data_IF_567410322946
#
_entry.id   IF_567410322946
#
_cell.length_a   1.000
_cell.length_b   1.000
_cell.length_c   1.000
_cell.angle_alpha   90.00
_cell.angle_beta   90.00
_cell.angle_gamma   90.00
#
_symmetry.space_group_name_H-M   'P 1'
#
loop_
_entity.id
_entity.type
_entity.pdbx_description
1 polymer ?
#
# COMPACT_ATOMS: atom_id res chain seq x y z
N UNK A 1 -12.06 -11.51 38.50
CA UNK A 1 -10.79 -10.69 37.75
C UNK A 1 -10.20 -12.27 36.65
N UNK A 2 -10.94 -11.85 35.76
CA UNK A 2 -10.48 -13.06 34.64
C UNK A 2 -9.15 -12.55 33.67
N UNK A 3 -7.88 -12.89 33.97
CA UNK A 3 -6.86 -12.29 33.58
C UNK A 3 -7.10 -12.48 32.02
N UNK A 4 -7.09 -11.48 30.96
CA UNK A 4 -6.54 -11.25 29.17
C UNK A 4 -5.47 -12.01 29.11
N UNK A 5 -5.80 -12.84 28.50
CA UNK A 5 -4.90 -13.93 27.98
C UNK A 5 -4.05 -13.06 26.99
N UNK A 6 -2.65 -13.22 26.89
CA UNK A 6 -1.88 -12.85 26.14
C UNK A 6 -1.76 -12.69 24.65
N UNK A 7 -2.89 -13.37 24.28
CA UNK A 7 -3.39 -13.65 22.98
C UNK A 7 -4.23 -12.33 22.13
N UNK A 8 -5.06 -11.72 23.18
CA UNK A 8 -6.02 -10.60 22.72
C UNK A 8 -4.86 -9.26 22.45
N UNK A 9 -3.43 -8.81 22.47
CA UNK A 9 -3.04 -7.67 22.56
C UNK A 9 -2.05 -7.84 21.18
N UNK A 10 -2.08 -9.03 20.57
CA UNK A 10 -1.16 -8.95 19.42
C UNK A 10 -2.41 -8.97 18.00
N UNK A 11 -3.71 -8.91 17.61
CA UNK A 11 -4.64 -8.60 16.87
C UNK A 11 -4.88 -7.57 15.83
N UNK A 12 -4.42 -7.66 14.55
CA UNK A 12 -4.62 -6.67 14.02
C UNK A 12 -6.29 -6.58 13.25
N UNK A 13 -6.99 -5.33 13.56
CA UNK A 13 -8.14 -5.43 13.72
C UNK A 13 -8.52 -4.10 12.60
N UNK A 14 -9.18 -3.73 11.65
CA UNK A 14 -9.94 -2.91 11.12
C UNK A 14 -10.46 -1.83 11.93
N UNK A 15 -10.50 -0.69 11.65
CA UNK A 15 -11.48 0.21 12.59
C UNK A 15 -11.13 0.27 13.89
N UNK A 16 -10.28 -0.44 14.67
CA UNK A 16 -10.18 -0.82 16.39
C UNK A 16 -9.90 1.17 16.66
N UNK A 17 -9.98 2.15 16.15
CA UNK A 17 -9.93 3.38 16.64
C UNK A 17 -11.21 3.76 17.16
N UNK A 18 -12.24 2.88 16.53
CA UNK A 18 -13.70 3.22 16.80
C UNK A 18 -14.05 2.78 18.21
N UNK A 19 -14.91 3.31 19.35
CA UNK A 19 -15.76 3.19 19.75
C UNK A 19 -16.39 1.37 19.41
N UNK A 20 -16.88 0.89 20.72
CA UNK A 20 -18.41 -0.21 20.54
C UNK A 20 -19.37 0.22 20.08
N UNK A 21 -19.48 1.52 20.48
CA UNK A 21 -21.20 1.65 20.20
C UNK A 21 -21.50 2.36 18.63
N UNK A 22 -19.88 3.07 18.08
CA UNK A 22 -19.89 3.23 17.17
C UNK A 22 -19.80 1.98 15.72
N UNK A 23 -18.98 1.15 16.46
CA UNK A 23 -19.11 -0.62 15.97
C UNK A 23 -20.12 -0.79 15.39
N UNK A 24 -21.75 -1.05 16.52
CA UNK A 24 -22.26 -1.70 16.64
C UNK A 24 -23.19 -0.75 15.53
N UNK A 25 -23.32 0.56 15.22
CA UNK A 25 -24.23 1.29 14.92
C UNK A 25 -23.48 1.35 12.94
N UNK A 26 -22.33 0.87 12.85
CA UNK A 26 -21.86 1.18 11.32
C UNK A 26 -21.60 0.54 10.85
N UNK A 27 -21.97 -1.49 11.86
CA UNK A 27 -21.33 -2.82 10.99
C UNK A 27 -22.87 -3.19 11.36
N UNK A 28 -23.11 -4.22 10.30
CA UNK A 28 -23.78 -5.40 10.41
C UNK A 28 -23.14 -6.73 11.35
N UNK A 29 -21.43 -6.69 10.70
CA UNK A 29 -20.76 -7.94 11.59
C UNK A 29 -19.93 -7.06 11.77
N UNK A 30 -19.42 -7.00 12.91
CA UNK A 30 -18.02 -6.02 13.31
C UNK A 30 -17.03 -6.59 12.61
N UNK A 31 -15.76 -6.08 12.65
CA UNK A 31 -14.79 -6.67 11.94
C UNK A 31 -14.09 -7.40 13.12
N UNK A 32 -13.64 -8.79 12.39
CA UNK A 32 -12.93 -9.13 13.16
C UNK A 32 -11.57 -8.95 13.24
N UNK A 33 -10.45 -9.62 14.54
CA UNK A 33 -9.02 -9.49 14.43
C UNK A 33 -8.78 -10.48 13.87
N UNK A 34 -7.74 -10.16 13.27
CA UNK A 34 -6.82 -11.10 12.42
C UNK A 34 -5.31 -10.67 12.98
N UNK A 35 -4.53 -12.22 12.11
CA UNK A 35 -2.85 -11.57 12.98
C UNK A 35 -2.26 -12.46 11.35
N UNK A 36 -1.13 -11.95 11.81
CA UNK A 36 -0.03 -12.60 11.05
C UNK A 36 0.37 -13.93 10.17
N UNK A 37 -0.17 -15.19 11.26
CA UNK A 37 -0.24 -16.67 10.93
C UNK A 37 -1.39 -16.74 10.35
N UNK A 38 -2.40 -15.56 10.28
CA UNK A 38 -4.21 -16.03 9.66
C UNK A 38 -3.67 -16.58 7.98
N UNK A 39 -4.80 -17.24 7.65
CA UNK A 39 -4.03 -17.63 5.72
C UNK A 39 -4.32 -16.04 4.95
N UNK A 40 -3.26 -16.59 3.66
CA UNK A 40 -3.28 -15.71 2.75
C UNK A 40 -4.54 -14.64 2.46
N UNK A 41 -5.39 -15.07 2.06
CA UNK A 41 -6.48 -15.05 1.13
C UNK A 41 -7.56 -13.60 2.62
N UNK A 42 -7.06 -13.84 3.94
CA UNK A 42 -7.72 -12.77 4.74
C UNK A 42 -6.91 -11.97 4.77
N UNK A 43 -5.50 -12.39 5.21
CA UNK A 43 -4.59 -11.11 5.04
C UNK A 43 -4.46 -10.15 3.78
N UNK A 44 -4.92 -10.85 2.46
CA UNK A 44 -4.65 -10.35 1.65
C UNK A 44 -5.85 -9.14 1.48
N UNK A 45 -7.40 -9.88 2.05
CA UNK A 45 -8.52 -8.79 1.84
C UNK A 45 -8.02 -7.56 3.45
N UNK A 46 -7.43 -7.50 4.09
CA UNK A 46 -6.85 -7.24 5.16
C UNK A 46 -6.18 -6.28 4.76
N UNK A 47 -5.79 -6.02 3.71
CA UNK A 47 -4.53 -4.77 3.27
C UNK A 47 -5.42 -3.61 3.23
N UNK A 48 -6.35 -2.89 3.01
CA UNK A 48 -7.26 -1.66 3.35
C UNK A 48 -6.12 -0.79 2.55
N UNK A 49 -6.30 0.11 2.78
CA UNK A 49 -5.65 0.86 2.23
C UNK A 49 -4.16 1.06 2.87
N UNK A 50 -3.40 0.56 2.16
CA UNK A 50 -1.96 0.77 2.03
C UNK A 50 -0.91 1.63 1.90
N UNK A 51 0.06 2.27 3.21
CA UNK A 51 0.21 3.65 3.58
C UNK A 51 1.84 3.52 2.94
N UNK A 52 2.29 4.05 1.94
CA UNK A 52 4.06 4.34 1.48
C UNK A 52 4.63 5.31 2.32
N UNK A 53 5.84 4.99 2.52
CA UNK A 53 6.54 6.18 3.39
C UNK A 53 7.82 5.84 2.95
N UNK A 54 8.82 6.90 2.41
CA UNK A 54 9.81 6.75 1.89
C UNK A 54 10.64 6.38 3.36
N UNK A 55 11.88 5.27 2.79
CA UNK A 55 12.51 4.87 4.06
C UNK A 55 13.68 5.60 4.56
N UNK A 56 13.49 6.81 3.88
CA UNK A 56 15.35 7.81 4.47
C UNK A 56 14.49 8.35 5.70
N UNK A 57 13.01 8.29 6.20
CA UNK A 57 12.37 9.19 7.12
C UNK A 57 12.95 8.72 8.63
N UNK A 58 13.40 10.24 8.89
CA UNK A 58 14.75 9.69 10.55
C UNK A 58 13.06 9.43 11.47
N UNK A 59 11.53 9.73 11.54
CA UNK A 59 10.65 9.37 12.27
C UNK A 59 10.02 7.96 11.78
N UNK A 60 10.22 7.14 11.45
CA UNK A 60 9.85 5.51 10.86
C UNK A 60 9.20 5.23 11.76
N UNK A 61 9.56 5.13 12.70
CA UNK A 61 9.04 4.44 13.99
C UNK A 61 8.24 4.91 14.87
N UNK A 62 8.18 5.97 14.87
CA UNK A 62 7.21 7.32 15.78
C UNK A 62 5.87 7.43 14.33
N UNK A 63 6.13 7.38 13.18
CA UNK A 63 5.16 7.23 12.24
C UNK A 63 4.36 6.50 12.24
N UNK A 64 5.23 4.71 12.19
CA UNK A 64 4.31 3.62 11.83
C UNK A 64 3.29 3.54 13.59
N UNK A 65 4.60 3.46 14.34
CA UNK A 65 3.54 3.87 15.76
C UNK A 65 1.65 4.20 15.96
N UNK A 66 1.99 5.70 15.31
CA UNK A 66 1.08 6.44 15.30
C UNK A 66 -0.20 5.64 14.20
N UNK A 67 0.55 5.77 13.13
CA UNK A 67 -0.68 5.14 12.21
C UNK A 67 -1.70 3.67 12.61
N UNK A 68 -0.26 3.24 13.21
CA UNK A 68 -1.02 1.77 13.45
C UNK A 68 -2.10 1.82 14.59
N UNK A 69 -1.91 2.99 15.57
CA UNK A 69 -2.98 3.70 16.40
C UNK A 69 -4.36 4.30 15.59
N UNK A 70 -4.13 4.92 14.81
CA UNK A 70 -5.51 5.38 13.88
C UNK A 70 -5.77 4.50 13.10
N UNK A 71 -5.23 3.10 12.89
CA UNK A 71 -6.21 2.07 12.72
C UNK A 71 -5.91 1.55 11.30
N UNK A 72 -4.64 1.79 10.56
CA UNK A 72 -3.70 1.43 9.59
C UNK A 72 -3.85 0.40 9.54
N UNK A 73 -3.72 -0.56 8.84
CA UNK A 73 -3.60 -2.18 8.48
C UNK A 73 -2.40 -2.70 8.22
N UNK A 74 -1.86 -1.68 7.06
CA UNK A 74 -0.26 -2.26 6.13
C UNK A 74 -0.15 -0.97 5.95
N UNK A 75 1.52 -1.01 5.94
CA UNK A 75 2.61 0.28 5.63
C UNK A 75 3.66 -0.20 4.70
N UNK A 76 4.29 0.36 3.86
CA UNK A 76 5.37 0.03 3.07
C UNK A 76 6.59 0.78 3.39
N UNK A 77 7.55 0.57 3.10
CA UNK A 77 8.86 1.42 3.89
C UNK A 77 9.46 1.41 2.26
N UNK A 78 9.35 2.57 2.14
CA UNK A 78 9.48 2.55 0.22
C UNK A 78 11.69 3.11 0.36
N UNK A 79 11.71 2.22 -0.39
CA UNK A 79 13.65 2.49 -1.15
C UNK A 79 13.43 2.85 -2.52
N UNK A 80 12.06 2.67 -3.06
CA UNK A 80 12.18 3.01 -5.08
C UNK A 80 12.02 4.55 -4.75
N UNK A 81 10.53 4.90 -5.94
CA UNK A 81 10.24 5.95 -6.51
C UNK A 81 10.29 7.42 -5.27
N UNK A 82 10.38 7.20 -4.10
CA UNK A 82 10.20 8.10 -3.16
C UNK A 82 11.92 8.26 -2.26
N UNK A 83 12.63 7.68 -2.83
CA UNK A 83 14.17 8.00 -2.42
C UNK A 83 14.68 8.27 -3.66
N UNK A 84 16.17 9.35 -3.73
CA UNK A 84 16.71 9.40 -4.41
C UNK A 84 17.99 8.06 -4.78
N UNK A 85 18.57 8.21 -5.80
CA UNK A 85 19.77 6.96 -6.02
C UNK A 85 21.02 6.46 -5.09
N UNK A 86 21.22 8.00 -4.27
CA UNK A 86 22.60 8.10 -3.54
C UNK A 86 21.91 8.04 -2.04
N UNK A 87 20.76 7.98 -1.66
CA UNK A 87 20.12 7.51 -0.27
C UNK A 87 19.47 5.92 -0.10
N UNK A 88 19.96 5.33 -1.66
CA UNK A 88 18.94 3.74 -1.18
C UNK A 88 19.64 3.34 -0.13
N UNK A 89 21.11 3.49 -0.41
CA UNK A 89 21.55 2.95 0.96
C UNK A 89 21.25 3.24 2.53
N UNK A 90 21.56 4.27 2.49
CA UNK A 90 21.06 5.02 3.84
C UNK A 90 19.35 4.09 4.38
N UNK A 91 18.66 4.31 3.36
CA UNK A 91 17.12 4.23 3.50
C UNK A 91 16.65 2.40 3.97
N UNK A 92 17.84 1.72 2.87
CA UNK A 92 18.01 0.13 3.48
C UNK A 92 18.19 0.22 5.14
N UNK A 93 19.36 0.68 5.38
CA UNK A 93 19.71 0.73 6.12
C UNK A 93 18.62 1.14 7.86
N UNK A 94 18.04 2.05 7.28
CA UNK A 94 17.22 2.75 8.25
C UNK A 94 15.58 1.77 8.11
N UNK A 95 15.63 1.25 6.69
CA UNK A 95 14.08 0.50 7.22
C UNK A 95 14.53 -1.26 7.91
N UNK A 96 15.87 -1.91 7.99
CA UNK A 96 16.21 -2.80 8.59
C UNK A 96 16.52 -2.38 10.45
N UNK A 97 17.16 -0.74 10.50
CA UNK A 97 16.53 -0.02 12.03
C UNK A 97 15.32 -0.10 12.61
N UNK A 98 14.67 0.24 11.85
CA UNK A 98 13.11 0.78 11.87
C UNK A 98 12.45 -0.57 11.87
N UNK A 99 12.74 -1.53 11.25
CA UNK A 99 12.05 -3.15 11.91
C UNK A 99 12.70 -3.50 13.09
N UNK A 100 13.90 -3.56 13.53
CA UNK A 100 14.28 -4.32 14.13
C UNK A 100 13.96 -3.08 15.79
N UNK A 101 13.86 -1.92 15.57
CA UNK A 101 13.23 -1.10 17.28
C UNK A 101 12.20 -1.64 17.41
N UNK A 102 11.32 -1.68 15.92
CA UNK A 102 9.57 -1.78 16.52
C UNK A 102 9.25 -3.19 16.69
N UNK A 103 10.13 -3.98 16.44
CA UNK A 103 10.23 -5.87 16.70
C UNK A 103 10.06 -5.66 18.59
N UNK A 104 11.56 -4.50 18.99
CA UNK A 104 11.23 -4.81 20.87
C UNK A 104 10.57 -4.09 21.57
N UNK A 105 9.85 -3.34 20.77
CA UNK A 105 8.68 -2.66 20.93
C UNK A 105 7.77 -3.71 21.93
N UNK A 106 7.40 -4.96 21.29
CA UNK A 106 6.55 -5.51 21.26
C UNK A 106 6.05 -6.20 19.64
N UNK A 107 4.65 -6.50 19.60
CA UNK A 107 3.62 -7.15 18.52
C UNK A 107 3.38 -5.48 17.61
N UNK A 108 3.48 -5.63 16.31
CA UNK A 108 3.34 -4.46 15.90
C UNK A 108 1.90 -4.88 14.95
N UNK A 109 0.64 -4.17 15.25
CA UNK A 109 -0.52 -4.24 14.76
C UNK A 109 -0.91 -4.06 13.67
N UNK A 110 0.12 -4.33 12.61
CA UNK A 110 -0.03 -3.84 11.32
C UNK A 110 1.01 -4.44 10.65
N UNK A 111 0.64 -4.64 9.13
CA UNK A 111 1.65 -5.56 8.42
C UNK A 111 2.00 -4.79 7.55
N UNK A 112 3.95 -5.33 7.76
CA UNK A 112 4.83 -4.24 7.19
C UNK A 112 5.73 -4.45 5.60
N UNK A 113 5.84 -3.78 5.24
CA UNK A 113 6.42 -4.22 4.18
C UNK A 113 7.48 -3.25 3.61
N UNK A 114 8.82 -3.67 2.25
CA UNK A 114 9.36 -3.20 2.01
C UNK A 114 9.59 -2.98 0.29
N UNK A 115 9.44 -1.60 -0.20
CA UNK A 115 9.56 -2.15 -1.73
C UNK A 115 11.14 -1.80 -2.27
N UNK A 116 11.83 -2.68 -2.55
CA UNK A 116 12.72 -2.73 -3.02
C UNK A 116 13.09 -2.47 -4.37
N UNK A 117 14.54 -1.78 -4.81
CA UNK A 117 14.51 -1.91 -6.30
C UNK A 117 15.06 -2.76 -7.28
N UNK A 118 15.80 -3.66 -6.51
CA UNK A 118 16.29 -5.40 -7.01
C UNK A 118 15.94 -6.28 -6.15
N UNK A 119 15.95 -7.52 -6.58
CA UNK A 119 16.32 -8.97 -5.91
C UNK A 119 17.25 -9.14 -5.30
N UNK A 120 18.32 -8.60 -5.41
CA UNK A 120 19.32 -8.20 -4.53
C UNK A 120 18.95 -7.60 -2.94
N UNK A 121 18.40 -6.20 -3.00
CA UNK A 121 17.80 -5.50 -2.04
C UNK A 121 16.72 -6.29 -1.40
N UNK A 122 16.36 -7.24 -1.73
CA UNK A 122 15.38 -8.78 -0.70
C UNK A 122 16.67 -8.98 -0.03
N UNK A 123 17.64 -9.53 -0.54
CA UNK A 123 18.76 -10.62 0.37
C UNK A 123 19.41 -9.73 1.47
N UNK A 124 19.55 -8.18 0.94
CA UNK A 124 20.61 -7.72 1.98
C UNK A 124 19.61 -7.78 3.10
N UNK A 125 18.32 -6.85 2.69
CA UNK A 125 17.69 -6.86 3.83
C UNK A 125 17.35 -8.09 4.65
N UNK A 126 17.06 -9.22 3.93
CA UNK A 126 16.69 -10.25 5.04
C UNK A 126 18.19 -10.75 5.67
N UNK A 127 19.56 -10.51 5.13
CA UNK A 127 20.43 -10.74 5.95
C UNK A 127 20.69 -9.61 7.25
N UNK A 128 20.62 -8.50 7.08
CA UNK A 128 20.34 -7.48 8.29
C UNK A 128 20.41 -7.42 8.88
N UNK A 129 18.41 -8.28 8.89
CA UNK A 129 17.57 -8.34 9.98
C UNK A 129 18.25 -8.67 11.66
N UNK A 130 18.05 -8.52 12.15
CA UNK A 130 17.98 -8.64 13.45
C UNK A 130 16.34 -9.43 14.22
N UNK A 131 15.94 -8.61 15.08
CA UNK A 131 14.42 -9.01 16.27
C UNK A 131 13.30 -8.28 14.39
N UNK A 132 13.97 -7.63 13.77
CA UNK A 132 12.67 -7.00 12.98
C UNK A 132 12.19 -8.22 12.19
N UNK A 133 13.10 -9.35 11.90
CA UNK A 133 12.27 -10.18 11.14
C UNK A 133 10.51 -10.43 11.84
N UNK A 134 10.45 -10.94 12.80
CA UNK A 134 9.36 -10.87 13.64
C UNK A 134 8.12 -9.99 13.17
N UNK A 135 8.35 -8.59 12.85
CA UNK A 135 7.36 -7.77 12.23
C UNK A 135 7.36 -7.73 10.57
N UNK A 136 8.55 -7.98 9.96
CA UNK A 136 8.71 -7.80 8.32
C UNK A 136 7.31 -9.23 7.96
N UNK A 137 6.15 -8.58 6.95
CA UNK A 137 5.63 -9.32 6.70
C UNK A 137 5.84 -9.86 5.02
N UNK A 138 6.35 -8.99 4.32
CA UNK A 138 7.16 -9.34 2.78
C UNK A 138 7.73 -8.43 2.30
N UNK A 139 7.64 -8.13 0.72
CA UNK A 139 8.33 -7.01 0.24
C UNK A 139 7.36 -6.58 -1.46
N UNK A 140 7.62 -5.65 -1.31
CA UNK A 140 6.90 -4.90 -2.90
C UNK A 140 7.76 -4.78 -3.78
N UNK A 141 7.44 -5.50 -4.97
CA UNK A 141 8.17 -5.94 -5.97
C UNK A 141 8.07 -5.30 -7.28
N UNK A 142 8.60 -3.57 -7.21
CA UNK A 142 7.93 -2.83 -8.58
C UNK A 142 8.16 -3.24 -10.11
N UNK A 143 7.47 -2.71 -10.97
CA UNK A 143 8.35 -2.89 -12.20
C UNK A 143 8.04 -4.38 -12.89
N UNK A 144 7.33 -5.23 -11.75
CA UNK A 144 7.53 -6.70 -12.34
C UNK A 144 7.06 -7.36 -13.56
N UNK A 145 7.58 -8.06 -14.27
CA UNK A 145 7.34 -8.79 -15.92
C UNK A 145 7.83 -10.16 -15.61
N UNK A 146 7.73 -10.84 -16.60
CA UNK A 146 7.43 -12.21 -16.81
C UNK A 146 9.14 -12.39 -16.88
N UNK A 147 10.13 -11.47 -17.11
CA UNK A 147 11.93 -11.67 -17.07
C UNK A 147 12.22 -11.34 -15.60
N UNK A 148 12.03 -10.19 -14.81
CA UNK A 148 12.56 -9.74 -13.71
C UNK A 148 12.03 -10.57 -12.62
N UNK A 149 10.12 -11.13 -12.98
CA UNK A 149 9.73 -11.74 -11.76
C UNK A 149 9.95 -12.90 -10.89
N UNK A 150 10.44 -13.48 -11.95
CA UNK A 150 11.00 -15.02 -11.05
C UNK A 150 12.03 -14.72 -10.13
N UNK A 151 13.48 -14.01 -10.70
CA UNK A 151 14.18 -13.25 -9.69
C UNK A 151 14.13 -12.88 -8.38
N UNK A 152 12.79 -11.97 -8.57
CA UNK A 152 12.78 -11.54 -7.50
C UNK A 152 11.53 -12.60 -6.32
N UNK A 153 10.72 -13.55 -7.11
CA UNK A 153 10.68 -14.52 -6.43
C UNK A 153 11.30 -15.42 -6.01
N UNK A 154 11.79 -15.91 -5.87
CA UNK A 154 13.55 -16.82 -5.55
C UNK A 154 13.83 -16.22 -4.37
N UNK A 155 14.43 -14.71 -4.65
CA UNK A 155 15.16 -13.87 -3.76
C UNK A 155 13.98 -13.91 -2.54
N UNK A 156 12.58 -13.75 -2.41
CA UNK A 156 11.51 -13.77 -1.14
C UNK A 156 11.54 -15.01 -0.79
N UNK A 157 11.97 -16.22 -1.24
CA UNK A 157 11.92 -17.42 -0.72
C UNK A 157 13.24 -17.46 -0.06
N UNK A 158 14.48 -17.22 -0.82
CA UNK A 158 15.71 -17.77 0.06
C UNK A 158 15.26 -16.65 1.37
N UNK A 159 14.86 -15.51 1.25
CA UNK A 159 14.82 -14.77 2.44
C UNK A 159 13.74 -15.46 3.10
N UNK A 160 12.99 -15.97 3.06
CA UNK A 160 11.63 -16.86 4.28
C UNK A 160 12.56 -17.81 4.87
N UNK A 161 13.19 -18.58 4.12
CA UNK A 161 14.10 -19.69 4.40
C UNK A 161 15.40 -19.20 5.56
N UNK A 162 16.28 -17.73 5.41
CA UNK A 162 17.31 -17.34 5.94
C UNK A 162 16.41 -16.87 7.31
N UNK A 163 14.99 -16.16 7.19
CA UNK A 163 14.67 -15.38 8.42
C UNK A 163 13.80 -16.81 9.02
N UNK A 164 13.46 -18.17 8.73
CA UNK A 164 12.75 -18.89 9.06
C UNK A 164 11.34 -18.93 8.88
N UNK A 165 10.90 -17.74 8.21
CA UNK A 165 9.52 -17.82 8.04
C UNK A 165 9.07 -17.18 6.78
N UNK A 166 7.51 -17.53 6.68
CA UNK A 166 7.22 -16.95 5.58
C UNK A 166 6.70 -15.67 5.28
N UNK A 167 7.19 -15.27 3.83
CA UNK A 167 7.37 -13.83 3.78
C UNK A 167 6.68 -13.64 2.16
N UNK A 168 5.88 -12.93 2.13
CA UNK A 168 4.63 -11.82 0.98
C UNK A 168 5.27 -11.68 0.13
N UNK A 169 5.15 -11.57 -1.41
CA UNK A 169 5.52 -10.77 -2.33
C UNK A 169 4.00 -10.37 -2.80
N UNK A 170 3.99 -8.61 -2.99
CA UNK A 170 3.21 -7.65 -3.75
C UNK A 170 3.66 -7.57 -4.78
N UNK A 171 3.47 -8.00 -6.43
CA UNK A 171 4.04 -7.40 -7.57
C UNK A 171 3.47 -6.04 -7.88
N UNK A 172 3.88 -5.83 -8.42
CA UNK A 172 3.58 -4.11 -9.19
C UNK A 172 3.59 -4.19 -10.83
N UNK A 173 2.42 -4.45 -11.10
CA UNK A 173 2.22 -4.41 -12.85
C UNK A 173 2.08 -3.21 -13.45
N UNK A 174 3.04 -2.48 -14.01
CA UNK A 174 3.12 -1.15 -14.71
C UNK A 174 4.59 -1.26 -15.41
N UNK A 175 4.63 -2.20 -16.28
CA UNK A 175 5.61 -2.06 -17.07
C UNK A 175 5.52 -2.31 -18.70
N UNK A 176 6.36 -1.66 -19.56
CA UNK A 176 6.26 -1.51 -20.63
C UNK A 176 5.16 -2.13 -21.68
N UNK A 177 5.88 -2.96 -21.32
CA UNK A 177 5.53 -4.53 -21.96
C UNK A 177 4.01 -4.89 -21.53
N UNK A 178 3.43 -4.89 -20.36
CA UNK A 178 2.14 -4.58 -20.21
C UNK A 178 1.37 -3.63 -20.74
N UNK A 179 2.27 -2.32 -20.69
CA UNK A 179 1.49 -1.17 -21.44
C UNK A 179 0.98 -1.05 -22.47
N UNK A 180 2.24 -1.55 -23.24
CA UNK A 180 1.71 -1.59 -24.53
C UNK A 180 0.84 -2.56 -25.26
N UNK A 181 0.12 -2.68 -26.45
CA UNK A 181 -0.86 -3.32 -26.67
C UNK A 181 -0.09 -4.78 -27.62
N UNK A 182 1.01 -4.65 -28.38
CA UNK A 182 1.56 -6.08 -28.93
C UNK A 182 2.28 -6.31 -28.37
N UNK A 183 2.82 -6.18 -26.96
CA UNK A 183 2.76 -7.31 -25.89
C UNK A 183 2.44 -7.64 -24.80
N UNK A 184 1.48 -6.79 -24.29
CA UNK A 184 0.51 -6.98 -23.31
C UNK A 184 -0.04 -8.42 -23.36
N UNK A 185 -0.68 -9.30 -24.06
CA UNK A 185 -1.88 -10.54 -23.59
C UNK A 185 -0.95 -11.74 -23.14
N UNK A 186 0.58 -11.53 -24.38
CA UNK A 186 1.81 -12.50 -24.09
C UNK A 186 2.53 -12.16 -22.46
N UNK A 187 2.46 -11.01 -21.70
CA UNK A 187 3.48 -10.42 -20.98
C UNK A 187 2.57 -11.22 -19.83
N UNK A 188 0.76 -10.97 -19.87
CA UNK A 188 0.15 -11.25 -18.70
C UNK A 188 0.27 -12.57 -18.59
N UNK A 189 0.15 -12.79 -19.34
CA UNK A 189 -0.25 -14.90 -19.61
C UNK A 189 1.26 -15.25 -19.47
N UNK A 190 2.54 -14.70 -19.32
CA UNK A 190 3.50 -15.17 -18.76
C UNK A 190 3.68 -15.23 -17.19
N UNK A 191 3.18 -13.74 -16.86
CA UNK A 191 3.07 -13.06 -15.67
C UNK A 191 1.97 -14.15 -14.71
N UNK A 192 1.07 -14.37 -15.14
CA UNK A 192 -0.50 -15.30 -14.35
C UNK A 192 0.15 -16.63 -14.24
N UNK A 193 1.16 -17.00 -15.42
CA UNK A 193 1.59 -18.56 -15.32
C UNK A 193 3.02 -18.02 -13.95
N UNK A 194 3.81 -17.45 -13.90
CA UNK A 194 4.53 -17.28 -12.90
C UNK A 194 3.92 -17.10 -11.40
N UNK A 195 2.73 -16.25 -11.28
CA UNK A 195 2.38 -15.78 -10.04
C UNK A 195 1.25 -17.00 -9.56
N UNK A 196 1.28 -18.21 -10.84
CA UNK A 196 0.22 -19.58 -9.98
C UNK A 196 1.35 -20.12 -9.65
N UNK A 197 2.70 -20.28 -9.97
CA UNK A 197 3.50 -21.65 -9.52
C UNK A 197 3.71 -21.15 -8.09
N UNK A 198 3.84 -19.46 -8.00
CA UNK A 198 4.28 -18.89 -7.23
C UNK A 198 3.11 -18.60 -6.02
N UNK A 199 1.64 -18.75 -6.07
CA UNK A 199 0.36 -18.60 -5.21
C UNK A 199 0.64 -18.11 -3.89
N UNK A 200 1.13 -18.86 -3.54
CA UNK A 200 1.50 -19.35 -1.81
C UNK A 200 2.36 -18.14 -1.12
N UNK A 201 2.82 -17.57 -2.38
CA UNK A 201 3.83 -15.92 -1.45
C UNK A 201 3.26 -14.82 -2.31
N UNK A 202 1.91 -14.83 -3.24
CA UNK A 202 1.55 -13.60 -3.43
C UNK A 202 0.44 -13.57 -2.27
N UNK A 203 0.59 -12.06 -1.96
CA UNK A 203 -0.22 -11.83 -1.12
C UNK A 203 -1.31 -10.84 -1.99
N UNK A 204 -1.12 -10.11 -2.74
CA UNK A 204 -2.10 -9.03 -3.35
C UNK A 204 -1.19 -8.63 -4.90
N UNK A 205 -1.76 -8.66 -6.04
CA UNK A 205 -1.02 -7.96 -7.49
C UNK A 205 -1.42 -6.61 -7.36
N UNK A 206 -0.36 -5.56 -7.72
CA UNK A 206 -0.94 -4.16 -7.33
C UNK A 206 -0.89 -3.48 -9.16
N UNK A 207 -1.44 -2.75 -9.03
CA UNK A 207 -1.75 -1.79 -10.02
C UNK A 207 -0.35 -0.48 -9.96
N UNK A 208 0.12 -0.34 -10.78
CA UNK A 208 1.30 0.82 -11.04
C UNK A 208 0.71 1.90 -12.06
N UNK A 209 -0.44 2.49 -11.72
CA UNK A 209 -0.64 3.27 -13.02
C UNK A 209 0.17 4.74 -13.08
N UNK A 210 0.42 5.20 -12.12
CA UNK A 210 1.75 6.48 -12.65
C UNK A 210 2.65 5.97 -13.52
N UNK A 211 3.40 4.65 -13.72
CA UNK A 211 4.13 4.50 -14.67
C UNK A 211 3.47 3.96 -15.45
N UNK A 212 2.53 3.91 -15.55
CA UNK A 212 1.46 3.31 -16.84
C UNK A 212 1.42 4.47 -17.63
N UNK A 213 0.65 5.75 -17.07
CA UNK A 213 0.80 7.36 -17.54
C UNK A 213 1.76 7.69 -18.09
N UNK A 214 3.43 7.52 -17.13
CA UNK A 214 4.34 7.94 -17.68
C UNK A 214 4.76 7.01 -19.23
N UNK A 215 4.51 5.82 -19.38
CA UNK A 215 4.98 4.91 -20.63
C UNK A 215 4.14 6.05 -21.93
N UNK A 216 3.16 6.62 -21.79
CA UNK A 216 2.65 7.93 -22.44
C UNK A 216 2.82 9.13 -22.44
N UNK A 217 4.17 9.59 -21.29
CA UNK A 217 3.87 11.15 -21.57
C UNK A 217 2.87 11.82 -20.36
N UNK A 218 1.89 10.97 -19.90
CA UNK A 218 0.44 11.69 -19.97
C UNK A 218 0.76 12.37 -18.18
N UNK A 219 0.56 13.28 -18.13
CA UNK A 219 0.46 14.07 -16.48
C UNK A 219 -0.82 14.25 -16.07
N UNK A 220 -1.47 12.76 -15.57
CA UNK A 220 -2.82 13.33 -14.87
C UNK A 220 -3.14 14.50 -14.48
N UNK A 221 -4.11 14.92 -14.85
CA UNK A 221 -4.78 16.09 -14.04
C UNK A 221 -5.56 15.67 -12.55
N UNK A 222 -5.99 16.53 -11.66
CA UNK A 222 -6.29 16.22 -10.52
C UNK A 222 -7.72 16.09 -10.58
N UNK A 223 -8.38 16.31 -11.43
CA UNK A 223 -9.94 16.70 -11.89
C UNK A 223 -10.29 15.57 -12.23
N UNK A 224 -9.33 14.47 -12.91
CA UNK A 224 -9.44 12.91 -13.77
C UNK A 224 -9.17 12.00 -12.70
N UNK A 225 -10.43 11.01 -12.48
CA UNK A 225 -9.93 9.71 -12.06
C UNK A 225 -8.79 8.98 -12.57
N UNK A 226 -8.00 7.72 -12.44
CA UNK A 226 -7.93 7.20 -13.63
C UNK A 226 -7.88 6.26 -15.13
N UNK A 227 -9.58 6.07 -14.50
CA UNK A 227 -10.68 5.97 -15.30
C UNK A 227 -10.71 6.81 -16.35
N UNK A 228 -10.39 7.59 -16.35
CA UNK A 228 -10.12 8.85 -17.54
C UNK A 228 -9.56 8.96 -18.32
N UNK A 229 -8.24 8.15 -18.01
CA UNK A 229 -7.12 8.02 -18.82
C UNK A 229 -7.28 6.89 -20.07
N UNK A 230 -7.91 6.97 -20.93
CA UNK A 230 -8.64 5.59 -21.96
C UNK A 230 -7.40 4.45 -21.79
N UNK A 231 -6.18 4.81 -22.25
CA UNK A 231 -4.93 3.81 -22.31
C UNK A 231 -4.45 3.14 -21.16
N UNK A 232 -5.13 3.41 -19.76
CA UNK A 232 -4.41 3.28 -18.74
C UNK A 232 -5.54 2.37 -18.37
N UNK A 233 -6.88 2.56 -18.59
CA UNK A 233 -8.18 1.75 -18.17
C UNK A 233 -8.03 0.21 -19.05
N UNK A 234 -7.66 0.43 -20.28
CA UNK A 234 -7.58 -0.65 -21.05
C UNK A 234 -6.78 -1.80 -20.47
N UNK A 235 -5.13 -1.02 -20.06
CA UNK A 235 -4.33 -2.40 -19.18
C UNK A 235 -4.81 -2.68 -18.28
N UNK A 236 -5.80 -1.58 -17.20
CA UNK A 236 -6.51 -2.49 -15.96
C UNK A 236 -7.38 -2.90 -16.10
N UNK A 237 -8.39 -2.93 -17.35
CA UNK A 237 -9.35 -4.07 -17.49
C UNK A 237 -8.39 -5.47 -18.17
N UNK A 238 -7.47 -5.60 -18.95
CA UNK A 238 -6.51 -6.16 -19.01
C UNK A 238 -6.07 -7.33 -17.89
N UNK A 239 -5.57 -6.63 -16.87
CA UNK A 239 -4.63 -7.23 -15.55
C UNK A 239 -5.76 -7.75 -14.94
N UNK A 240 -6.78 -6.92 -14.77
CA UNK A 240 -8.07 -7.93 -13.99
C UNK A 240 -8.83 -8.95 -14.58
N UNK A 241 -8.85 -9.13 -15.92
CA UNK A 241 -9.19 -9.91 -16.84
C UNK A 241 -8.30 -11.12 -16.27
N UNK A 242 -6.70 -11.32 -16.62
CA UNK A 242 -5.90 -12.25 -15.95
C UNK A 242 -5.72 -12.15 -15.22
N UNK A 243 -5.69 -11.67 -14.00
CA UNK A 243 -4.89 -11.59 -13.15
C UNK A 243 -6.10 -11.67 -11.38
N UNK A 244 -7.42 -11.36 -11.98
CA UNK A 244 -8.26 -10.74 -11.06
C UNK A 244 -9.67 -11.83 -11.16
N UNK A 245 -9.66 -13.15 -11.65
CA UNK A 245 -10.39 -14.37 -11.57
C UNK A 245 -11.08 -14.68 -10.35
N UNK A 246 -12.13 -14.85 -10.17
CA UNK A 246 -12.87 -15.13 -8.86
C UNK A 246 -13.30 -16.68 -8.74
N UNK A 247 -12.47 -17.39 -10.10
CA UNK A 247 -12.78 -18.92 -10.25
C UNK A 247 -11.48 -19.78 -9.34
N UNK A 248 -10.68 -18.88 -8.13
CA UNK A 248 -9.48 -19.50 -7.69
C UNK A 248 -8.30 -19.43 -8.49
N UNK A 249 -8.60 -19.33 -9.54
CA UNK A 249 -7.24 -18.99 -10.07
C UNK A 249 -6.80 -17.40 -10.11
N UNK A 250 -7.43 -16.33 -9.94
CA UNK A 250 -7.41 -14.76 -9.23
C UNK A 250 -6.67 -14.56 -8.37
N UNK A 251 -6.53 -13.49 -8.44
CA UNK A 251 -5.50 -12.91 -6.95
C UNK A 251 -6.62 -11.48 -6.50
N UNK A 252 -6.37 -10.79 -5.59
CA UNK A 252 -6.64 -10.21 -5.17
C UNK A 252 -5.85 -8.94 -5.83
N UNK A 253 -6.78 -7.90 -6.19
CA UNK A 253 -6.33 -6.76 -7.21
C UNK A 253 -6.09 -5.09 -6.83
N UNK A 254 -4.72 -5.21 -6.12
CA UNK A 254 -5.12 -3.51 -5.49
C UNK A 254 -4.72 -2.24 -6.50
N UNK A 255 -5.70 -1.39 -6.31
CA UNK A 255 -5.50 -0.40 -7.28
C UNK A 255 -4.29 0.75 -7.14
N UNK A 256 -4.42 1.28 -7.80
CA UNK A 256 -2.97 2.32 -7.90
C UNK A 256 -3.22 3.35 -6.40
N UNK A 257 -2.03 4.03 -6.83
CA UNK A 257 -1.55 4.82 -5.49
C UNK A 257 -2.78 6.62 -5.42
N UNK A 258 -3.38 6.63 -4.57
CA UNK A 258 -3.76 7.96 -5.13
C UNK A 258 -2.87 9.13 -5.64
N UNK A 259 -2.86 10.01 -5.65
CA UNK A 259 -1.69 10.99 -6.10
C UNK A 259 -1.96 12.46 -5.05
N UNK A 260 -2.78 12.79 -5.18
CA UNK A 260 -3.51 14.27 -4.66
C UNK A 260 -3.60 13.99 -3.67
N UNK A 261 -3.02 14.70 -2.77
CA UNK A 261 -2.73 15.74 -1.40
C UNK A 261 -2.37 16.75 -1.92
N UNK A 262 -3.31 17.85 -0.92
CA UNK A 262 -3.17 19.42 -1.53
C UNK A 262 -2.15 19.54 -0.33
N UNK A 263 -1.00 20.27 -0.28
CA UNK A 263 0.21 20.15 0.27
C UNK A 263 0.06 21.76 0.93
N UNK A 264 -1.39 21.86 1.74
CA UNK A 264 -1.81 23.16 1.74
C UNK A 264 -0.78 24.19 3.07
N UNK A 265 -0.30 23.87 3.46
CA UNK A 265 0.94 24.50 4.36
C UNK A 265 1.97 25.29 3.43
N UNK A 266 2.50 24.69 2.77
CA UNK A 266 3.19 25.33 1.26
C UNK A 266 2.75 26.56 0.19
N UNK A 267 1.43 26.24 -0.05
CA UNK A 267 0.54 26.73 -0.73
C UNK A 267 -0.30 27.91 -0.24
N UNK A 268 0.00 28.29 1.41
CA UNK A 268 -0.65 29.62 2.30
C UNK A 268 -0.26 29.70 3.01
N UNK A 269 1.48 30.02 2.90
CA UNK A 269 2.52 30.70 3.45
C UNK A 269 1.80 32.08 2.96
N UNK A 270 1.27 32.92 4.26
CA UNK A 270 1.24 34.76 3.89
C UNK A 270 2.34 35.20 3.52
N UNK A 271 2.54 35.64 2.69
CA UNK A 271 3.63 36.57 1.82
C UNK A 271 3.26 38.09 2.29
N UNK A 272 3.38 38.44 4.05
CA UNK A 272 3.65 40.09 4.38
C UNK A 272 1.81 40.18 4.46
N UNK A 273 1.17 40.61 5.61
CA UNK A 273 0.16 41.12 6.14
C UNK A 273 -1.13 40.63 6.05
N UNK A 274 -1.54 39.35 6.63
CA UNK A 274 -2.60 39.00 6.86
C UNK A 274 -3.58 40.10 7.71
N UNK A 275 -4.84 40.22 7.01
CA UNK A 275 -6.19 40.63 7.57
C UNK A 275 -6.77 39.59 8.28
N UNK A 276 -7.71 39.87 8.81
CA UNK A 276 -8.30 38.31 10.00
C UNK A 276 -9.32 38.13 8.85
N UNK A 277 -9.75 38.66 7.42
CA UNK A 277 -10.74 37.97 7.01
C UNK A 277 -10.07 37.33 5.71
N UNK A 278 -8.81 37.75 5.38
CA UNK A 278 -8.00 36.81 4.89
C UNK A 278 -7.70 35.61 5.21
N UNK A 279 -7.30 35.33 6.47
CA UNK A 279 -7.50 33.98 7.70
C UNK A 279 -8.72 33.15 7.50
N UNK A 280 -9.84 33.87 7.62
CA UNK A 280 -11.19 33.20 7.28
C UNK A 280 -11.58 32.63 5.86
N UNK A 281 -11.25 33.34 4.56
CA UNK A 281 -11.02 32.59 3.32
C UNK A 281 -10.14 31.81 3.04
N UNK A 282 -9.02 31.56 3.51
CA UNK A 282 -8.33 30.83 3.77
C UNK A 282 -8.55 29.34 4.55
N UNK A 283 -9.23 29.91 5.59
CA UNK A 283 -9.50 28.62 5.82
C UNK A 283 -10.70 27.81 5.06
N UNK A 284 -11.58 28.68 4.62
CA UNK A 284 -12.76 28.17 4.06
C UNK A 284 -12.18 27.40 3.13
N UNK A 285 -11.34 27.93 1.75
CA UNK A 285 -10.82 27.53 0.98
C UNK A 285 -10.02 26.31 1.37
N UNK A 286 -9.29 26.23 2.09
CA UNK A 286 -8.43 24.74 2.86
C UNK A 286 -9.51 23.77 3.27
N UNK A 287 -10.86 24.37 3.87
CA UNK A 287 -11.88 22.66 3.92
C UNK A 287 -12.62 22.74 2.11
N UNK A 288 -12.58 23.46 1.24
CA UNK A 288 -12.92 22.91 0.32
C UNK A 288 -11.95 22.04 -0.26
N UNK A 289 -11.24 22.83 -0.82
CA UNK A 289 -9.75 22.11 -1.25
C UNK A 289 -9.79 20.27 -0.92
N UNK A 290 -9.65 20.18 0.89
CA UNK A 290 -9.50 19.39 1.28
C UNK A 290 -10.88 18.17 1.06
N UNK A 291 -11.99 18.87 1.16
CA UNK A 291 -13.12 18.13 0.72
C UNK A 291 -12.98 17.49 -0.53
N UNK A 292 -12.54 18.62 -1.59
CA UNK A 292 -12.70 17.85 -3.15
C UNK A 292 -11.45 16.90 -3.53
N UNK A 293 -10.66 16.68 -2.44
CA UNK A 293 -9.36 15.40 -2.34
C UNK A 293 -10.17 14.46 -2.48
N UNK A 294 -10.86 14.55 -1.22
CA UNK A 294 -11.63 13.81 -0.54
C UNK A 294 -13.13 12.82 -1.00
N UNK A 295 -13.12 13.68 -1.91
CA UNK A 295 -14.28 13.01 -2.80
C UNK A 295 -13.70 12.53 -4.35
N UNK A 296 -12.53 13.24 -4.70
CA UNK A 296 -12.03 12.66 -5.68
C UNK A 296 -11.32 11.39 -5.29
N UNK A 297 -10.96 10.76 -4.17
CA UNK A 297 -11.02 10.16 -3.72
C UNK A 297 -11.64 8.59 -3.43
N UNK A 298 -12.68 9.22 -2.82
CA UNK A 298 -14.23 8.80 -2.71
C UNK A 298 -14.73 8.09 -4.11
N UNK A 299 -14.48 8.81 -4.75
CA UNK A 299 -15.11 8.46 -6.16
C UNK A 299 -14.02 7.18 -7.31
N UNK A 300 -12.96 7.18 -7.02
CA UNK A 300 -12.35 6.28 -7.62
C UNK A 300 -11.99 4.92 -7.27
N UNK A 301 -12.19 5.06 -5.33
CA UNK A 301 -12.57 3.40 -4.73
C UNK A 301 -14.20 2.94 -4.97
N UNK A 302 -15.18 3.68 -5.27
CA UNK A 302 -16.03 3.46 -6.17
C UNK A 302 -16.03 2.69 -7.39
N UNK A 303 -15.01 3.58 -8.05
CA UNK A 303 -14.40 2.73 -9.30
C UNK A 303 -13.61 1.77 -9.62
N UNK A 304 -12.68 1.46 -8.84
CA UNK A 304 -11.84 0.70 -8.43
C UNK A 304 -12.70 -0.79 -7.77
N UNK A 305 -14.06 -0.82 -7.20
CA UNK A 305 -15.06 -2.08 -7.00
C UNK A 305 -15.35 -2.15 -7.95
N UNK A 306 -16.40 -1.08 -8.68
CA UNK A 306 -16.99 -1.41 -9.96
C UNK A 306 -15.98 -2.24 -11.15
N UNK A 307 -14.77 -2.05 -11.20
CA UNK A 307 -13.67 -2.82 -12.42
C UNK A 307 -12.82 -3.52 -11.37
N UNK A 308 -13.19 -4.32 -10.34
CA UNK A 308 -12.52 -5.22 -9.77
C UNK A 308 -11.45 -5.23 -8.81
N UNK A 309 -11.37 -4.08 -8.60
CA UNK A 309 -10.52 -3.69 -7.78
C UNK A 309 -10.64 -3.64 -5.99
N UNK A 310 -9.57 -4.32 -5.19
CA UNK A 310 -10.53 -4.72 -3.67
C UNK A 310 -9.91 -3.87 -2.86
N UNK A 311 -8.70 -3.02 -3.01
CA UNK A 311 -8.23 -2.30 -2.15
C UNK A 311 -7.10 -0.82 -3.08
N UNK A 312 -6.72 0.04 -2.48
CA UNK A 312 -6.31 1.23 -2.76
C UNK A 312 -5.17 1.90 -1.90
N UNK A 313 -4.27 1.35 -2.13
CA UNK A 313 -2.98 2.17 -1.56
C UNK A 313 -2.67 3.83 -1.61
N UNK A 314 -2.45 4.48 -0.65
CA UNK A 314 -2.40 5.66 -0.70
C UNK A 314 -0.75 6.20 0.10
N UNK A 315 -0.09 7.31 -0.70
CA UNK A 315 0.95 7.99 -0.07
C UNK A 315 0.29 9.17 0.18
N UNK A 316 0.78 8.99 1.85
CA UNK A 316 0.02 10.00 2.96
C UNK A 316 1.61 10.74 3.66
N UNK A 317 1.03 11.91 3.21
CA UNK A 317 2.21 13.04 3.84
C UNK A 317 0.59 13.45 4.85
N UNK A 318 -0.33 13.71 5.06
CA UNK A 318 -1.27 13.49 5.98
C UNK A 318 -2.46 13.22 5.59
N UNK A 319 -2.80 12.23 6.02
CA UNK A 319 -4.23 11.93 6.11
C UNK A 319 -4.48 11.52 7.83
N UNK A 320 -5.41 12.76 8.22
CA UNK A 320 -6.09 11.95 9.44
C UNK A 320 -7.24 11.64 8.87
N UNK A 321 -7.27 10.13 8.54
CA UNK A 321 -7.99 9.27 8.37
C UNK A 321 -9.29 8.95 9.40
N UNK A 322 -10.18 10.01 9.41
CA UNK A 322 -11.65 9.84 9.33
C UNK A 322 -12.08 9.12 7.93
N UNK A 323 -11.99 8.15 8.60
CA UNK A 323 -13.08 6.92 7.66
C UNK A 323 -14.18 7.29 7.63
N UNK A 324 -14.72 7.89 6.68
CA UNK A 324 -16.34 7.93 6.61
C UNK A 324 -17.33 6.56 6.60
N UNK A 325 -17.64 6.24 7.43
CA UNK A 325 -18.56 5.23 7.55
C UNK A 325 -18.94 4.80 6.07
N UNK A 326 -19.20 3.53 5.50
CA UNK A 326 -20.13 3.24 4.44
C UNK A 326 -21.27 3.06 4.89
N UNK A 327 -21.93 4.42 4.62
CA UNK A 327 -23.73 4.23 4.48
C UNK A 327 -24.36 2.64 3.62
N UNK A 328 -25.02 1.77 3.94
CA UNK A 328 -26.11 1.09 3.05
C UNK A 328 -25.84 1.78 1.82
#
# INVERSE_FOLDING_TARGET
MRGATLTEVRAMQHFRHLDGATMEELFLHRPEPFGHSDDRDRLATALGATLYVPATRGDLVTTISKRAAEGVTSMVLDLEDAVADDEVEQGLQNAVATLDALAERGPTPMMLFVRVRTADGVGRIASMLGAGKAVLTGFVVPKFTAHTGPVFLEAVAAASDLLGRHLYAMPVIESAEVVHRETRDGELRAISSILAEHRHRILAVRIGATDMCATFGIRRDRDLTIYDVRVVVDVIADIVNHLGRTDGTGFVITGPVWEYFADHERMFRPMLRSTPFEEQDAVLFRQQLVSRDLDGLLREIALDRANGIQARPSSIRRMSLRCMPCRP
#
